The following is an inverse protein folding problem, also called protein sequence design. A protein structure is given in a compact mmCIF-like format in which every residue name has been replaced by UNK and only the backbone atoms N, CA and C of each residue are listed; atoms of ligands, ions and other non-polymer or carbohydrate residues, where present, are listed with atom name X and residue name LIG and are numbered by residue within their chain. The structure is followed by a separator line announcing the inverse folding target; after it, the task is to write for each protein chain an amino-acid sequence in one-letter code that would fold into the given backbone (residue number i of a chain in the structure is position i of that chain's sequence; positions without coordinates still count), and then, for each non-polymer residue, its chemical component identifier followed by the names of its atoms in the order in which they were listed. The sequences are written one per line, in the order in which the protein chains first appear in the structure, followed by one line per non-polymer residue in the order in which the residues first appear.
data_IF_600449325681
#
_entry.id   IF_600449325681
#
_cell.length_a   1.000
_cell.length_b   1.000
_cell.length_c   1.000
_cell.angle_alpha   90.00
_cell.angle_beta   90.00
_cell.angle_gamma   90.00
#
_symmetry.space_group_name_H-M   'P 1'
#
loop_
_entity.id
_entity.type
_entity.pdbx_description
1 polymer ?
#
# COMPACT_ATOMS: atom_id res chain seq x y z
N UNK A 1 11.55 18.58 12.31
CA UNK A 1 11.27 18.22 10.98
C UNK A 1 10.69 17.03 11.01
N UNK A 2 9.74 16.82 9.79
CA UNK A 2 8.89 16.07 10.20
C UNK A 2 8.81 14.48 9.89
N UNK A 3 7.76 13.74 10.32
CA UNK A 3 7.82 12.56 10.38
C UNK A 3 6.20 12.29 9.17
N UNK A 4 6.84 11.86 8.11
CA UNK A 4 5.64 12.20 7.07
C UNK A 4 4.84 10.76 6.42
N UNK A 5 3.86 10.36 6.56
CA UNK A 5 3.24 9.01 6.31
C UNK A 5 2.51 9.53 5.41
N UNK A 6 2.80 8.30 3.95
CA UNK A 6 2.29 8.48 2.89
C UNK A 6 1.05 7.11 2.74
N UNK A 7 -0.14 7.46 2.60
CA UNK A 7 -1.13 6.43 2.49
C UNK A 7 -1.93 6.57 0.93
N UNK A 8 -2.44 5.46 0.92
CA UNK A 8 -3.52 5.10 -0.52
C UNK A 8 -4.90 5.68 0.31
N UNK A 9 -5.28 6.38 -0.48
CA UNK A 9 -7.02 6.70 -0.02
C UNK A 9 -8.11 6.20 -0.18
N UNK A 10 -7.52 5.13 -1.43
CA UNK A 10 -8.62 4.54 -2.38
C UNK A 10 -8.73 2.88 -1.98
N UNK A 11 -8.63 2.01 -3.32
CA UNK A 11 -8.20 0.81 -3.24
C UNK A 11 -6.55 0.14 -3.57
N UNK A 12 -5.48 1.24 -3.01
CA UNK A 12 -4.52 0.76 -4.24
C UNK A 12 -4.08 0.65 -5.20
N UNK A 13 -2.54 1.10 -5.73
CA UNK A 13 -2.55 1.54 -6.68
C UNK A 13 -2.65 2.83 -7.44
N UNK A 14 -2.85 3.66 -6.51
CA UNK A 14 -2.94 5.14 -6.57
C UNK A 14 -1.90 6.22 -7.13
N UNK A 15 -0.77 5.44 -6.81
CA UNK A 15 0.91 6.00 -7.42
C UNK A 15 1.70 6.50 -6.37
N UNK A 16 1.57 5.72 -5.19
CA UNK A 16 2.39 5.78 -3.61
C UNK A 16 3.92 6.20 -4.38
N UNK A 17 4.51 5.01 -5.15
CA UNK A 17 5.80 5.37 -5.23
C UNK A 17 6.25 6.48 -6.01
N UNK A 18 5.09 7.16 -6.79
CA UNK A 18 5.55 8.31 -7.30
C UNK A 18 6.26 9.64 -6.01
N UNK A 19 5.00 9.32 -5.55
CA UNK A 19 5.29 9.98 -4.26
C UNK A 19 6.12 10.43 -3.74
N UNK A 20 6.33 8.88 -2.86
CA UNK A 20 7.90 8.70 -2.53
C UNK A 20 8.78 9.07 -3.08
N UNK A 21 9.01 9.28 -4.56
CA UNK A 21 10.00 9.01 -5.26
C UNK A 21 9.93 11.00 -5.55
N UNK A 22 9.22 11.80 -5.33
CA UNK A 22 9.09 12.96 -5.35
C UNK A 22 9.72 13.98 -4.17
N UNK A 23 9.92 12.80 -3.11
CA UNK A 23 10.15 13.61 -1.92
C UNK A 23 11.58 12.83 -1.63
N UNK A 24 12.66 11.99 -2.39
CA UNK A 24 13.38 11.14 -2.28
C UNK A 24 14.51 11.90 -2.18
N UNK A 25 14.79 13.38 -2.62
CA UNK A 25 15.87 13.96 -2.43
C UNK A 25 15.95 14.66 -1.24
N UNK A 26 14.84 14.57 -0.62
CA UNK A 26 15.12 15.75 0.88
C UNK A 26 14.15 14.52 1.82
N UNK A 27 14.91 13.48 1.72
CA UNK A 27 14.05 12.17 2.63
C UNK A 27 15.61 11.51 3.06
N UNK A 28 15.79 11.57 4.07
CA UNK A 28 16.71 10.94 4.89
C UNK A 28 16.29 9.16 5.44
N UNK A 29 15.08 8.96 5.03
CA UNK A 29 14.62 7.84 5.81
C UNK A 29 13.38 7.43 5.02
N UNK A 30 13.45 5.70 4.77
CA UNK A 30 12.15 5.50 4.03
C UNK A 30 11.60 4.05 4.74
N UNK A 31 10.54 4.55 5.43
CA UNK A 31 9.97 3.23 6.16
C UNK A 31 8.64 2.51 5.69
N UNK A 32 8.85 0.89 5.12
CA UNK A 32 7.39 0.16 5.04
C UNK A 32 7.17 -0.55 6.24
N UNK A 33 6.16 0.11 6.64
CA UNK A 33 5.12 0.07 8.14
C UNK A 33 4.24 -1.43 8.41
N UNK A 34 3.51 -1.84 6.80
CA UNK A 34 2.40 -2.71 7.19
C UNK A 34 3.12 -3.45 5.76
N UNK A 35 2.10 -4.56 5.95
CA UNK A 35 2.01 -5.74 4.82
C UNK A 35 3.20 -6.47 4.75
N UNK A 36 3.87 -6.98 3.45
CA UNK A 36 4.73 -8.04 3.63
C UNK A 36 4.83 -7.82 1.86
N UNK A 37 5.01 -8.79 1.04
CA UNK A 37 5.56 -9.08 -0.42
C UNK A 37 3.93 -8.98 -1.06
N UNK A 38 2.78 -8.96 -0.34
CA UNK A 38 1.66 -9.21 -1.59
C UNK A 38 1.45 -7.62 -2.00
N UNK A 39 2.17 -6.60 -1.99
CA UNK A 39 1.88 -5.54 -2.82
C UNK A 39 3.32 -5.26 -3.58
N UNK A 40 2.86 -4.37 -4.60
CA UNK A 40 4.25 -4.22 -5.81
C UNK A 40 3.33 -2.85 -5.98
N UNK A 41 5.06 -2.45 -5.66
CA UNK A 41 5.83 -0.40 -6.47
C UNK A 41 6.12 -0.67 -7.38
N UNK A 42 5.68 0.05 -8.65
CA UNK A 42 6.86 0.06 -9.85
C UNK A 42 6.99 1.73 -9.60
N UNK A 43 8.79 1.91 -9.31
CA UNK A 43 9.51 2.91 -9.57
C UNK A 43 10.55 3.18 -10.74
N UNK A 44 10.01 4.38 -11.47
CA UNK A 44 10.90 4.62 -12.46
C UNK A 44 11.75 5.25 -12.50
N UNK A 45 13.09 4.81 -13.04
CA UNK A 45 14.25 6.06 -12.38
C UNK A 45 15.15 6.09 -14.29
N UNK A 46 14.75 7.48 -14.66
CA UNK A 46 15.19 7.23 -15.88
C UNK A 46 14.45 6.46 -17.06
N UNK A 47 15.16 5.30 -17.95
CA UNK A 47 14.75 4.66 -18.62
C UNK A 47 14.41 3.05 -18.12
N UNK A 48 15.14 2.81 -16.88
CA UNK A 48 14.71 1.85 -15.92
C UNK A 48 13.63 1.28 -15.20
N UNK A 49 12.77 0.07 -15.05
CA UNK A 49 11.56 -0.06 -14.07
C UNK A 49 12.32 -0.93 -13.42
N UNK A 50 11.74 -0.60 -11.88
CA UNK A 50 12.13 -1.66 -10.86
C UNK A 50 10.50 -1.94 -9.99
N UNK A 51 10.50 -2.93 -10.14
CA UNK A 51 9.15 -3.77 -9.40
C UNK A 51 9.17 -4.26 -7.91
N UNK A 52 9.35 -3.66 -6.75
CA UNK A 52 9.79 -4.03 -5.65
C UNK A 52 8.36 -4.45 -5.41
N UNK A 53 8.26 -5.51 -4.35
CA UNK A 53 7.34 -6.32 -3.18
C UNK A 53 7.46 -6.23 -1.98
N UNK A 54 8.96 -6.03 -1.74
CA UNK A 54 9.18 -6.01 -0.20
C UNK A 54 9.61 -4.72 0.18
N UNK A 55 10.67 -4.34 -0.10
CA UNK A 55 11.54 -3.73 -0.38
C UNK A 55 10.79 -2.65 -0.16
N UNK A 56 10.79 -0.90 0.97
CA UNK A 56 10.84 0.03 0.94
C UNK A 56 11.07 0.89 -0.62
N UNK A 57 10.28 1.80 -1.12
CA UNK A 57 10.48 2.49 -2.37
C UNK A 57 12.27 3.04 -2.27
N UNK A 58 12.51 3.27 -1.07
CA UNK A 58 13.60 4.65 -0.74
C UNK A 58 14.64 4.12 -1.40
N UNK A 59 14.29 2.42 -1.27
CA UNK A 59 16.21 1.51 -1.36
C UNK A 59 17.01 2.33 -3.03
N UNK A 60 16.00 2.64 -3.95
CA UNK A 60 16.34 3.04 -5.07
C UNK A 60 17.13 4.36 -5.18
N UNK A 61 17.16 5.21 -3.90
CA UNK A 61 17.14 6.39 -3.38
C UNK A 61 18.35 6.69 -3.06
N UNK A 62 19.91 7.06 -3.70
CA UNK A 62 21.18 7.26 -3.51
C UNK A 62 20.52 8.31 -2.24
N UNK A 63 21.88 7.68 -1.01
CA UNK A 63 21.91 8.06 0.22
C UNK A 63 20.50 8.20 1.35
N UNK A 64 19.75 7.70 1.07
CA UNK A 64 18.30 7.38 2.00
C UNK A 64 18.72 5.97 2.22
N UNK A 65 18.03 5.80 4.02
CA UNK A 65 18.19 4.97 4.93
C UNK A 65 16.67 3.84 4.30
N UNK A 66 16.63 3.06 3.88
CA UNK A 66 15.61 2.36 3.60
C UNK A 66 14.90 0.95 4.98
N UNK A 67 13.84 1.38 5.56
CA UNK A 67 13.68 -0.12 6.97
C UNK A 67 12.07 -0.40 6.54
N UNK A 68 12.14 -1.77 6.36
CA UNK A 68 11.37 -2.93 7.00
C UNK A 68 11.07 -2.78 8.26
N UNK A 69 9.81 -2.07 8.82
CA UNK A 69 9.37 -1.63 10.26
C UNK A 69 9.02 -3.34 11.11
N UNK A 70 8.96 -2.85 12.39
CA UNK A 70 8.19 -4.68 12.84
C UNK A 70 6.51 -4.73 12.42
N UNK A 71 5.97 -4.02 11.85
CA UNK A 71 4.34 -3.91 11.11
C UNK A 71 4.42 -4.93 10.35
N UNK A 72 5.48 -5.40 9.97
CA UNK A 72 5.92 -5.83 8.22
C UNK A 72 5.61 -7.13 8.47
N UNK A 73 5.13 -8.06 7.68
CA UNK A 73 5.79 -9.79 7.51
C UNK A 73 6.57 -10.24 6.70
N UNK A 74 7.61 -10.86 6.70
CA UNK A 74 8.84 -10.60 6.18
C UNK A 74 8.96 -11.97 5.52
N UNK A 75 8.82 -12.14 3.97
CA UNK A 75 9.13 -13.69 3.45
C UNK A 75 10.61 -13.31 3.20
N UNK A 76 11.84 -14.08 3.59
CA UNK A 76 13.07 -13.90 3.57
C UNK A 76 13.75 -14.54 2.37
N UNK A 77 12.88 -15.21 1.75
CA UNK A 77 13.36 -15.62 0.08
C UNK A 77 12.97 -14.52 -0.94
N UNK A 78 11.94 -14.10 -0.57
CA UNK A 78 11.44 -12.52 -1.34
C UNK A 78 12.35 -11.37 -0.97
N UNK A 79 12.91 -11.78 0.46
CA UNK A 79 13.45 -10.67 0.20
C UNK A 79 14.93 -10.39 -0.22
N UNK A 80 15.51 -11.40 -0.27
CA UNK A 80 17.04 -12.25 -0.51
C UNK A 80 17.16 -12.17 -2.16
N UNK A 81 16.03 -12.37 -2.82
CA UNK A 81 15.35 -12.27 -4.23
C UNK A 81 15.99 -10.95 -4.69
N UNK A 82 14.94 -10.15 -3.93
CA UNK A 82 14.91 -8.62 -4.64
C UNK A 82 16.32 -8.17 -4.00
N UNK A 83 16.69 -8.11 -2.79
CA UNK A 83 18.35 -7.93 -3.04
C UNK A 83 19.53 -7.95 -3.90
N UNK A 84 19.43 -9.21 -4.46
CA UNK A 84 20.13 -10.15 -5.26
C UNK A 84 19.67 -9.03 -6.46
N UNK A 85 18.88 -9.25 -7.00
CA UNK A 85 18.33 -8.50 -8.37
C UNK A 85 18.84 -7.42 -8.41
N UNK A 86 18.89 -6.22 -7.48
CA UNK A 86 18.98 -4.77 -7.48
C UNK A 86 20.47 -4.84 -7.01
N UNK A 87 21.34 -5.54 -6.52
CA UNK A 87 22.62 -5.50 -6.33
C UNK A 87 23.16 -5.56 -7.79
N UNK A 88 22.66 -6.85 -8.01
CA UNK A 88 22.61 -7.45 -9.75
C UNK A 88 22.73 -5.81 -10.58
N UNK A 89 22.20 -5.20 -10.69
CA UNK A 89 22.04 -3.86 -11.10
C UNK A 89 22.50 -2.39 -10.95
N UNK A 90 23.49 -2.59 -9.40
CA UNK A 90 24.36 -2.03 -9.21
C UNK A 90 23.89 -0.99 -8.04
N UNK A 91 22.47 -1.45 -7.59
CA UNK A 91 22.18 -0.78 -6.88
C UNK A 91 22.85 -1.04 -5.19
N UNK A 92 23.30 0.02 -4.62
CA UNK A 92 23.66 0.02 -3.27
C UNK A 92 22.41 -0.48 -2.18
N UNK A 93 22.41 -1.98 -1.51
CA UNK A 93 21.07 -2.18 -0.67
C UNK A 93 21.57 -2.22 0.67
N UNK A 94 23.07 -2.00 1.26
CA UNK A 94 23.87 -1.98 2.13
C UNK A 94 23.01 -0.99 3.38
N UNK A 95 22.25 0.02 3.12
CA UNK A 95 22.10 0.82 4.16
C UNK A 95 20.01 0.04 4.51
N UNK A 96 20.13 -1.26 4.35
CA UNK A 96 18.87 -1.24 4.52
C UNK A 96 18.71 -2.19 5.77
N UNK A 97 17.97 -1.77 6.58
CA UNK A 97 17.45 -1.99 8.22
C UNK A 97 15.87 -3.08 8.15
N UNK A 98 15.96 -3.80 8.62
CA UNK A 98 15.23 -4.78 8.97
C UNK A 98 14.74 -4.69 10.59
N UNK A 99 13.42 -4.58 11.05
CA UNK A 99 13.39 -4.75 12.42
C UNK A 99 13.47 -6.08 13.03
N UNK A 100 14.31 -5.97 14.24
CA UNK A 100 14.06 -7.60 15.10
C UNK A 100 12.86 -8.29 15.47
N UNK A 101 11.93 -7.01 15.05
CA UNK A 101 10.58 -7.20 15.78
C UNK A 101 9.64 -7.94 14.31
N UNK A 102 10.27 -7.41 13.56
CA UNK A 102 8.81 -8.03 12.50
C UNK A 102 8.40 -9.32 12.55
N UNK A 103 7.71 -9.92 11.95
CA UNK A 103 7.57 -11.53 11.92
C UNK A 103 7.70 -12.04 10.41
N UNK A 104 8.00 -13.61 10.35
CA UNK A 104 8.30 -13.87 9.45
C UNK A 104 7.41 -14.56 8.79
N UNK A 105 7.24 -14.65 7.52
CA UNK A 105 6.58 -15.57 7.00
C UNK A 105 7.32 -17.19 6.66
N UNK A 106 6.75 -18.09 6.67
CA UNK A 106 7.22 -19.64 6.57
C UNK A 106 6.29 -20.17 5.04
N UNK A 107 6.94 -21.22 4.99
CA UNK A 107 6.60 -22.04 4.34
C UNK A 107 4.78 -22.88 5.30
N UNK A 108 4.42 -22.98 5.67
CA UNK A 108 3.44 -23.16 6.53
C UNK A 108 2.42 -22.16 6.28
N UNK A 109 2.47 -20.67 6.20
CA UNK A 109 1.65 -19.58 6.07
C UNK A 109 1.10 -19.54 4.86
N UNK A 110 2.72 -19.83 3.31
CA UNK A 110 1.97 -19.74 2.18
C UNK A 110 1.27 -21.13 1.93
N UNK A 111 1.67 -22.04 1.95
CA UNK A 111 0.39 -23.56 2.08
C UNK A 111 -1.08 -23.27 3.05
N UNK A 112 -1.17 -22.40 4.39
CA UNK A 112 -2.38 -22.44 4.58
C UNK A 112 -3.31 -21.24 4.09
N UNK A 113 -2.41 -20.15 3.59
CA UNK A 113 -3.04 -19.39 2.42
C UNK A 113 -3.92 -19.62 1.50
N UNK A 114 -3.03 -21.02 0.59
CA UNK A 114 -3.47 -20.89 -0.37
C UNK A 114 -4.76 -22.03 -0.90
N UNK A 115 -4.52 -23.01 0.55
CA UNK A 115 -5.52 -24.11 0.70
C UNK A 115 -6.59 -23.80 1.24
N UNK A 116 -6.58 -22.80 1.90
CA UNK A 116 -7.61 -22.05 2.40
C UNK A 116 -8.72 -21.04 1.30
N UNK A 117 -7.83 -20.73 0.61
CA UNK A 117 -8.72 -19.79 -0.48
C UNK A 117 -9.07 -20.77 -1.26
N UNK A 118 -8.88 -22.22 -1.58
CA UNK A 118 -9.59 -23.37 -2.19
C UNK A 118 -10.43 -23.87 -1.56
N UNK A 119 -10.58 -23.83 -0.26
CA UNK A 119 -11.65 -24.59 0.30
C UNK A 119 -12.81 -23.57 1.02
N UNK A 120 -12.53 -21.95 0.93
CA UNK A 120 -13.58 -21.04 0.68
C UNK A 120 -14.48 -21.45 -0.71
N UNK A 121 -13.54 -21.66 -1.72
CA UNK A 121 -14.42 -21.83 -2.93
C UNK A 121 -14.99 -20.69 -3.53
N UNK A 122 -16.46 -20.46 -3.76
CA UNK A 122 -17.45 -18.99 -4.34
C UNK A 122 -16.68 -17.88 -3.20
N UNK A 123 -16.78 -18.15 -1.69
CA UNK A 123 -16.40 -17.14 -0.60
C UNK A 123 -14.95 -17.22 -0.36
N UNK A 124 -14.42 -17.41 -1.58
CA UNK A 124 -12.66 -16.90 -1.39
C UNK A 124 -12.75 -15.50 -1.85
N UNK A 125 -11.55 -14.79 -0.76
CA UNK A 125 -11.16 -13.10 -0.97
C UNK A 125 -10.47 -12.84 -1.57
N UNK A 126 -9.85 -13.79 -2.49
CA UNK A 126 -8.64 -13.18 -3.52
C UNK A 126 -7.78 -12.95 -2.98
N UNK A 127 -7.17 -13.57 -1.75
CA UNK A 127 -5.92 -13.51 -1.62
C UNK A 127 -4.65 -13.63 -2.55
N UNK A 128 -3.41 -12.85 -1.84
CA UNK A 128 -1.99 -13.57 -3.04
C UNK A 128 -1.49 -14.58 -2.96
N UNK A 129 -1.97 -15.35 -2.34
CA UNK A 129 -1.70 -16.69 -2.15
C UNK A 129 0.04 -16.66 -1.31
N UNK A 130 0.44 -15.71 -0.83
CA UNK A 130 1.51 -15.44 -0.44
C UNK A 130 1.61 -15.40 1.06
N UNK A 131 0.81 -15.92 1.81
CA UNK A 131 0.72 -16.28 3.38
C UNK A 131 0.85 -14.86 4.21
N UNK A 132 0.30 -13.96 3.71
CA UNK A 132 0.50 -12.60 4.60
C UNK A 132 -0.92 -12.55 5.88
N UNK A 133 -1.47 -13.25 5.24
CA UNK A 133 -3.21 -13.31 6.41
C UNK A 133 -2.81 -14.33 7.45
N UNK A 134 -2.43 -15.61 7.10
CA UNK A 134 -1.51 -16.46 7.67
C UNK A 134 -0.80 -15.87 8.74
N UNK A 135 0.27 -15.08 8.76
CA UNK A 135 1.24 -14.40 8.96
C UNK A 135 1.19 -12.98 10.44
N UNK A 136 -0.05 -12.64 9.60
CA UNK A 136 -0.98 -11.88 10.58
C UNK A 136 -1.37 -12.58 11.77
N UNK A 137 -2.30 -13.67 11.55
CA UNK A 137 -2.97 -14.64 12.38
C UNK A 137 -2.09 -14.78 13.17
N UNK A 138 -1.25 -15.23 12.93
CA UNK A 138 -0.14 -16.13 14.41
C UNK A 138 0.62 -14.90 14.94
N UNK A 139 0.65 -13.72 14.40
CA UNK A 139 1.37 -12.54 15.41
C UNK A 139 0.40 -11.55 16.20
N UNK A 140 -0.90 -12.08 15.81
CA UNK A 140 -1.83 -11.92 16.90
C UNK A 140 -2.13 -12.61 17.53
N UNK A 141 -2.26 -14.25 17.23
CA UNK A 141 -2.38 -15.60 18.26
C UNK A 141 -0.89 -15.41 19.01
N UNK A 142 -0.23 -14.70 18.94
CA UNK A 142 0.95 -14.55 19.59
C UNK A 142 2.00 -15.72 19.69
N UNK A 143 1.51 -16.47 18.73
CA UNK A 143 2.62 -17.98 18.40
C UNK A 143 3.50 -17.58 17.14
N UNK A 144 3.73 -16.40 16.65
CA UNK A 144 4.12 -16.12 15.00
C UNK A 144 5.80 -16.19 15.33
N UNK A 145 7.19 -15.95 14.48
CA UNK A 145 8.48 -16.27 14.60
C UNK A 145 8.67 -14.70 14.46
N UNK A 146 9.84 -13.71 15.01
CA UNK A 146 9.89 -12.91 14.51
C UNK A 146 11.27 -13.40 14.41
N UNK A 147 11.72 -11.99 13.79
CA UNK A 147 13.53 -12.14 13.14
C UNK A 147 14.52 -12.22 13.99
N UNK A 148 14.32 -11.66 14.96
CA UNK A 148 15.21 -11.75 15.86
C UNK A 148 15.41 -13.67 16.64
N UNK A 149 14.17 -14.19 16.63
CA UNK A 149 14.46 -15.86 16.76
C UNK A 149 15.17 -16.73 16.44
N UNK A 150 15.84 -15.82 14.55
CA UNK A 150 16.73 -16.74 14.26
C UNK A 150 17.78 -16.76 14.66
N UNK A 151 18.19 -16.13 15.23
CA UNK A 151 19.67 -15.95 15.95
C UNK A 151 19.65 -16.84 17.67
N UNK A 152 19.11 -17.42 17.59
CA UNK A 152 18.80 -18.36 19.01
C UNK A 152 18.26 -19.78 18.35
N UNK A 153 19.16 -20.93 17.90
CA UNK A 153 18.32 -21.84 17.27
C UNK A 153 17.48 -22.65 18.30
N UNK A 154 17.97 -22.50 19.51
CA UNK A 154 16.52 -23.57 20.42
C UNK A 154 15.33 -22.63 20.56
N UNK A 155 15.27 -21.24 20.44
CA UNK A 155 14.27 -20.54 20.53
C UNK A 155 13.39 -20.53 19.28
N UNK A 156 14.09 -20.51 18.47
CA UNK A 156 13.29 -20.96 16.95
C UNK A 156 12.79 -21.96 16.67
N UNK A 157 13.62 -23.14 17.14
CA UNK A 157 12.84 -24.50 17.24
C UNK A 157 11.99 -24.90 18.12
N UNK A 158 11.71 -24.64 19.27
CA UNK A 158 10.91 -24.49 20.16
C UNK A 158 9.08 -23.91 19.40
N UNK A 159 9.65 -22.47 18.92
CA UNK A 159 8.46 -21.40 18.57
C UNK A 159 8.06 -22.84 16.76
N UNK A 160 8.90 -23.02 16.04
CA UNK A 160 8.42 -23.14 15.24
C UNK A 160 7.25 -24.86 15.75
N UNK A 161 8.08 -25.32 16.23
CA UNK A 161 7.09 -26.72 17.08
C UNK A 161 5.84 -26.32 17.69
N UNK A 162 5.86 -25.64 18.52
CA UNK A 162 4.52 -24.95 18.89
C UNK A 162 3.67 -24.36 17.96
N UNK A 163 4.19 -23.88 17.00
CA UNK A 163 3.25 -23.19 15.29
C UNK A 163 2.64 -24.16 14.86
N UNK A 164 3.56 -25.42 14.32
CA UNK A 164 3.13 -26.22 13.99
C UNK A 164 2.22 -27.33 14.76
N UNK A 165 2.27 -27.85 15.52
CA UNK A 165 1.46 -28.42 16.30
C UNK A 165 0.13 -27.97 16.12
N UNK A 166 -0.25 -27.26 16.18
CA UNK A 166 -1.62 -26.55 15.48
C UNK A 166 -1.71 -26.33 13.82
N UNK A 167 -1.16 -25.82 13.24
CA UNK A 167 -0.66 -25.96 12.01
C UNK A 167 -1.03 -27.48 11.15
N UNK A 168 -0.48 -28.12 11.25
CA UNK A 168 -0.27 -29.33 10.88
C UNK A 168 -1.64 -30.40 11.20
N UNK A 169 -1.88 -30.26 12.57
CA UNK A 169 -3.58 -30.59 12.68
C UNK A 169 -4.30 -30.16 11.06
N UNK A 170 -4.70 -28.88 11.43
CA UNK A 170 -5.13 -28.05 10.34
C UNK A 170 -5.16 -29.02 8.75
N UNK A 171 -3.82 -28.53 8.45
CA UNK A 171 -3.29 -29.73 7.08
C UNK A 171 -3.28 -30.85 7.07
N UNK A 172 -3.64 -31.51 7.84
CA UNK A 172 -3.76 -32.66 7.58
C UNK A 172 -5.28 -33.58 8.29
N UNK A 173 -5.95 -32.96 8.94
CA UNK A 173 -7.33 -33.27 9.13
C UNK A 173 -8.23 -32.93 8.41
N UNK A 174 -8.30 -31.33 8.37
CA UNK A 174 -9.18 -30.63 7.70
C UNK A 174 -8.74 -30.13 5.83
N UNK A 175 -7.65 -29.87 5.58
CA UNK A 175 -7.70 -29.81 4.33
C UNK A 175 -6.72 -30.88 3.62
N UNK A 176 -6.43 -32.12 3.97
CA UNK A 176 -5.64 -33.36 3.58
C UNK A 176 -4.68 -33.37 2.62
N UNK A 177 -3.44 -32.59 3.57
CA UNK A 177 -2.21 -32.06 3.17
C UNK A 177 -1.21 -32.97 3.73
N UNK A 178 0.28 -32.92 3.26
CA UNK A 178 0.91 -33.28 4.27
C UNK A 178 1.32 -32.81 5.49
N UNK A 179 1.76 -33.10 6.38
CA UNK A 179 2.87 -32.39 7.25
C UNK A 179 3.86 -31.70 7.06
N UNK A 180 3.97 -30.51 8.27
CA UNK A 180 5.50 -30.32 8.28
C UNK A 180 6.04 -30.27 8.51
N UNK A 181 7.72 -30.60 8.81
CA UNK A 181 8.43 -31.00 10.32
C UNK A 181 8.77 -29.69 10.76
N UNK A 182 9.78 -29.85 11.75
CA UNK A 182 10.26 -28.72 12.49
C UNK A 182 11.50 -28.67 11.81
N UNK A 183 12.43 -29.70 11.35
CA UNK A 183 13.17 -29.24 10.34
C UNK A 183 13.35 -28.71 8.86
N UNK A 184 12.40 -29.13 8.45
CA UNK A 184 11.84 -28.06 7.45
C UNK A 184 12.04 -26.65 6.99
N UNK A 185 11.72 -26.68 8.46
CA UNK A 185 11.06 -24.73 8.61
C UNK A 185 12.64 -24.50 9.47
N UNK A 186 13.23 -24.70 10.32
CA UNK A 186 14.00 -24.49 11.22
C UNK A 186 15.30 -24.31 9.89
N UNK A 187 15.63 -25.07 9.38
CA UNK A 187 16.85 -25.33 8.53
C UNK A 187 16.69 -24.47 7.21
N UNK A 188 15.52 -24.28 6.60
CA UNK A 188 14.86 -23.11 5.77
C UNK A 188 15.26 -21.56 6.45
N UNK A 189 14.99 -21.32 7.48
CA UNK A 189 14.64 -20.48 8.30
C UNK A 189 16.50 -19.53 8.50
N UNK A 190 17.65 -20.73 9.12
CA UNK A 190 19.06 -20.45 9.31
C UNK A 190 19.48 -20.74 8.38
N UNK A 191 18.90 -20.85 7.03
CA UNK A 191 19.80 -20.62 5.94
C UNK A 191 20.21 -18.99 5.45
N UNK A 192 19.42 -18.44 6.05
CA UNK A 192 19.50 -16.84 5.58
C UNK A 192 19.91 -16.05 6.90
N UNK A 193 20.27 -16.86 7.79
CA UNK A 193 20.66 -16.17 9.39
C UNK A 193 22.01 -15.25 9.23
N UNK A 194 22.96 -15.66 8.49
CA UNK A 194 23.84 -14.71 8.30
C UNK A 194 23.90 -13.72 7.58
N UNK A 195 23.38 -13.92 6.40
CA UNK A 195 23.12 -12.74 5.45
C UNK A 195 22.29 -11.59 6.22
N UNK A 196 21.06 -11.52 6.96
CA UNK A 196 20.03 -11.24 7.69
C UNK A 196 20.83 -10.13 8.61
N UNK A 197 21.55 -10.90 9.16
CA UNK A 197 22.37 -10.49 10.85
C UNK A 197 22.83 -8.99 10.55
N UNK A 198 23.50 -8.66 9.59
CA UNK A 198 24.13 -6.87 9.26
C UNK A 198 22.65 -6.11 9.43
N UNK A 199 21.75 -6.27 8.50
CA UNK A 199 20.59 -5.91 8.90
C UNK A 199 19.71 -5.37 9.84
N UNK A 200 19.69 -6.14 10.33
CA UNK A 200 19.03 -6.12 12.23
C UNK A 200 19.12 -5.12 12.82
N UNK A 201 18.43 -4.52 13.06
CA UNK A 201 18.47 -3.27 14.47
C UNK A 201 16.70 -3.31 14.94
N UNK A 202 16.87 -2.31 16.30
CA UNK A 202 15.91 -1.65 17.01
C UNK A 202 15.45 -0.17 16.10
N UNK A 203 15.02 -0.67 15.09
CA UNK A 203 14.57 0.25 13.88
C UNK A 203 13.84 1.36 14.74
N UNK A 204 12.78 0.95 15.76
CA UNK A 204 11.91 2.01 16.19
C UNK A 204 13.09 3.24 17.38
N UNK A 205 14.20 2.34 17.61
CA UNK A 205 14.68 3.50 18.61
C UNK A 205 15.45 4.13 17.11
N UNK A 206 16.31 3.39 16.25
CA UNK A 206 16.58 4.24 14.90
C UNK A 206 15.92 5.42 14.71
N UNK A 207 14.77 5.55 14.19
CA UNK A 207 14.05 6.17 13.94
C UNK A 207 13.44 7.66 14.48
N UNK A 208 13.66 7.22 15.52
CA UNK A 208 13.13 8.44 16.99
C UNK A 208 14.57 9.45 16.93
N UNK A 209 15.65 8.26 17.06
CA UNK A 209 16.33 8.84 17.06
C UNK A 209 17.28 9.86 15.69
N UNK A 210 16.36 9.75 14.74
CA UNK A 210 16.37 10.56 13.48
C UNK A 210 15.88 11.36 13.54
N UNK A 211 14.50 11.24 14.00
CA UNK A 211 13.69 12.68 14.26
C UNK A 211 14.09 13.29 15.40
N UNK A 212 14.89 13.10 16.11
CA UNK A 212 15.58 13.79 17.04
C UNK A 212 16.37 14.89 16.52
N UNK A 213 17.17 14.32 15.46
CA UNK A 213 18.35 15.01 15.30
C UNK A 213 17.77 15.79 13.66
N UNK A 214 16.63 15.65 13.66
CA UNK A 214 16.29 16.82 12.22
C UNK A 214 15.49 15.59 11.15
N UNK A 215 15.84 14.80 11.30
CA UNK A 215 16.11 14.16 9.76
C UNK A 215 14.58 14.03 9.22
N UNK A 216 14.63 13.84 7.71
CA UNK A 216 13.18 13.75 7.27
C UNK A 216 13.08 12.16 7.72
N UNK A 217 11.93 11.75 7.90
CA UNK A 217 11.33 10.12 7.87
C UNK A 217 10.08 9.88 6.72
N UNK A 218 9.91 9.33 5.74
CA UNK A 218 8.68 9.14 5.52
C UNK A 218 8.30 7.76 5.86
N UNK A 219 7.04 7.30 6.18
CA UNK A 219 6.40 6.32 6.32
C UNK A 219 5.47 5.73 5.16
N UNK A 220 6.03 5.28 4.42
CA UNK A 220 5.25 4.17 3.39
C UNK A 220 4.28 3.42 3.66
N UNK A 221 3.11 3.36 3.17
CA UNK A 221 2.04 2.31 3.49
C UNK A 221 2.53 1.51 2.45
N UNK A 222 1.89 -0.13 2.43
CA UNK A 222 1.91 -1.02 1.37
C UNK A 222 0.72 -0.90 0.62
N UNK A 223 -0.61 -0.67 0.91
CA UNK A 223 -2.04 -0.79 1.06
C UNK A 223 -2.72 0.41 0.91
N UNK A 224 -4.43 0.55 0.87
CA UNK A 224 -4.53 2.23 0.82
C UNK A 224 -5.68 2.00 2.03
N UNK A 225 -6.55 2.59 2.36
CA UNK A 225 -7.22 2.75 3.69
C UNK A 225 -8.31 2.03 3.13
N UNK A 226 -9.20 2.04 1.95
CA UNK A 226 -10.56 0.81 1.34
C UNK A 226 -9.85 -0.48 1.93
N UNK A 227 -8.50 -0.88 2.12
CA UNK A 227 -8.15 -1.93 2.18
C UNK A 227 -7.45 -2.82 3.48
N UNK A 228 -7.47 -1.50 4.50
CA UNK A 228 -7.34 -1.50 6.07
C UNK A 228 -8.08 -2.90 6.69
N UNK A 229 -7.49 -3.36 7.27
CA UNK A 229 -8.31 -4.30 8.44
C UNK A 229 -9.78 -4.06 9.04
N UNK A 230 -9.44 -2.59 9.99
CA UNK A 230 -10.56 -2.37 10.39
C UNK A 230 -11.40 -1.14 9.66
N UNK A 231 -10.49 -0.27 8.88
CA UNK A 231 -11.55 0.67 7.96
C UNK A 231 -11.90 0.33 6.54
N UNK A 232 -11.26 -0.35 6.41
CA UNK A 232 -11.43 -0.88 4.60
C UNK A 232 -12.74 -1.61 4.65
N UNK A 233 -13.28 -2.28 3.34
CA UNK A 233 -14.24 -2.97 2.66
C UNK A 233 -14.30 -4.57 3.60
N UNK A 234 -14.05 -4.73 4.33
CA UNK A 234 -14.25 -6.12 4.87
C UNK A 234 -15.10 -7.62 4.53
N UNK A 235 -14.96 -8.42 4.23
CA UNK A 235 -13.69 -9.13 4.10
C UNK A 235 -12.94 -8.58 3.05
N UNK A 236 -12.79 -7.77 1.98
CA UNK A 236 -12.34 -7.88 1.14
C UNK A 236 -11.53 -6.57 1.16
N UNK A 237 -9.98 -7.19 2.06
CA UNK A 237 -9.40 -6.08 2.78
C UNK A 237 -8.09 -6.93 2.57
N UNK A 238 -6.70 -6.18 3.42
CA UNK A 238 -5.82 -6.97 4.07
C UNK A 238 -5.38 -7.52 5.24
N UNK A 239 -4.36 -8.19 5.74
CA UNK A 239 -4.89 -8.43 6.98
C UNK A 239 -4.14 -7.52 7.77
N UNK A 240 -3.48 -6.02 7.29
CA UNK A 240 -2.53 -5.27 7.77
C UNK A 240 -3.53 -4.08 8.65
N UNK A 241 -2.83 -2.76 9.24
CA UNK A 241 -3.41 -1.56 9.22
C UNK A 241 -2.78 -0.93 8.10
N UNK A 242 -3.30 -0.51 7.85
CA UNK A 242 -2.86 0.16 6.20
C UNK A 242 -3.03 1.99 6.35
N UNK A 243 -3.63 2.60 7.49
CA UNK A 243 -4.27 3.76 8.01
C UNK A 243 -2.63 4.27 8.47
N UNK A 244 -2.87 5.77 8.62
CA UNK A 244 -1.90 6.73 8.99
C UNK A 244 -1.57 6.18 10.37
N UNK A 245 -2.41 5.79 11.36
CA UNK A 245 -2.42 5.28 12.74
C UNK A 245 -1.37 3.71 12.84
N UNK A 246 -1.52 3.04 11.72
CA UNK A 246 -0.72 1.93 11.09
C UNK A 246 1.04 2.33 11.02
N UNK A 247 1.58 3.47 11.24
CA UNK A 247 2.43 3.67 10.95
C UNK A 247 3.67 4.02 12.36
N UNK A 248 2.80 4.45 13.17
CA UNK A 248 3.03 4.50 13.99
C UNK A 248 3.24 3.55 15.12
N UNK A 249 2.77 2.06 15.15
CA UNK A 249 2.22 0.91 15.71
C UNK A 249 3.26 -0.25 14.82
N UNK A 250 3.35 -0.09 13.86
CA UNK A 250 4.35 -1.07 12.38
C UNK A 250 5.59 -0.20 12.05
N UNK A 251 5.89 1.20 13.22
CA UNK A 251 7.10 1.23 12.83
C UNK A 251 7.92 1.39 14.29
N UNK A 252 7.40 1.68 15.32
CA UNK A 252 7.28 1.60 16.75
C UNK A 252 7.71 3.40 17.17
N UNK A 253 7.75 4.09 15.92
CA UNK A 253 7.61 5.48 16.29
C UNK A 253 6.28 5.97 17.24
N UNK A 254 6.32 6.89 17.55
CA UNK A 254 5.71 7.83 18.57
C UNK A 254 4.65 8.44 17.82
N UNK A 255 3.21 8.49 18.40
CA UNK A 255 1.97 8.97 17.51
C UNK A 255 2.70 10.33 16.96
N UNK A 256 2.75 11.29 17.90
CA UNK A 256 3.00 12.42 17.89
C UNK A 256 4.55 12.89 17.51
N UNK A 257 5.03 12.19 16.62
CA UNK A 257 6.10 12.18 15.86
C UNK A 257 6.26 12.51 14.53
N UNK A 258 4.72 12.11 14.17
CA UNK A 258 3.31 11.86 12.71
C UNK A 258 3.72 13.30 12.48
N UNK A 259 3.86 14.09 11.92
CA UNK A 259 3.01 15.57 11.86
C UNK A 259 2.75 15.97 10.52
N UNK A 260 3.00 14.89 9.15
CA UNK A 260 2.42 15.63 8.29
C UNK A 260 1.62 13.72 7.63
N UNK A 261 0.03 14.15 6.65
CA UNK A 261 -0.33 12.94 6.39
C UNK A 261 -0.55 13.02 4.97
N UNK A 262 -0.16 12.61 4.05
CA UNK A 262 -0.33 12.78 2.58
C UNK A 262 -1.24 11.14 1.80
N UNK A 263 -2.04 12.09 1.79
CA UNK A 263 -2.97 10.73 0.92
C UNK A 263 -3.24 11.28 -0.60
N UNK A 264 -2.60 9.70 -0.89
CA UNK A 264 -2.24 9.73 -2.68
C UNK A 264 -3.84 9.03 -3.03
N UNK A 265 -4.32 9.65 -4.11
CA UNK A 265 -5.70 9.27 -4.89
C UNK A 265 -5.22 9.73 -6.16
N UNK A 266 -6.02 8.61 -6.65
CA UNK A 266 -6.01 9.55 -8.68
C UNK A 266 -7.25 9.94 -8.83
N UNK A 267 -7.53 10.69 -9.90
CA UNK A 267 -8.29 11.89 -10.45
C UNK A 267 -9.67 10.72 -10.77
N UNK A 268 -9.53 9.43 -11.13
CA UNK A 268 -10.77 8.14 -10.69
C UNK A 268 -10.19 7.12 -10.11
N UNK A 269 -11.11 6.23 -10.10
CA UNK A 269 -11.32 5.10 -9.04
C UNK A 269 -10.25 3.82 -9.35
N UNK A 270 -9.75 3.17 -8.72
CA UNK A 270 -9.29 1.47 -9.60
C UNK A 270 -9.49 0.57 -8.14
N UNK A 271 -9.66 -0.74 -8.70
CA UNK A 271 -9.61 -1.92 -7.32
C UNK A 271 -8.97 -3.02 -8.02
N UNK A 272 -8.41 -3.46 -7.61
CA UNK A 272 -8.16 -5.33 -7.55
C UNK A 272 -8.90 -6.23 -6.76
N UNK A 273 -9.15 -7.08 -7.50
CA UNK A 273 -9.98 -8.17 -6.78
C UNK A 273 -11.21 -7.86 -6.30
N UNK A 274 -11.55 -8.54 -5.74
CA UNK A 274 -13.25 -8.97 -5.56
C UNK A 274 -13.69 -7.81 -3.86
N UNK A 275 -14.92 -7.57 -4.10
CA UNK A 275 -15.48 -6.65 -2.95
C UNK A 275 -16.17 -5.39 -3.56
N UNK A 276 -16.91 -4.44 -2.73
CA UNK A 276 -17.95 -3.68 -3.50
C UNK A 276 -16.88 -2.06 -4.15
N UNK A 277 -17.64 -1.92 -4.81
CA UNK A 277 -16.78 -0.98 -6.00
C UNK A 277 -17.98 0.28 -6.78
N UNK A 278 -18.68 0.83 -5.31
CA UNK A 278 -20.02 2.11 -6.30
C UNK A 278 -19.61 2.63 -7.47
N UNK A 279 -18.56 3.51 -7.70
CA UNK A 279 -18.60 4.20 -9.05
C UNK A 279 -17.90 3.53 -9.87
N UNK A 280 -17.18 1.60 -10.04
CA UNK A 280 -17.11 0.70 -10.73
C UNK A 280 -18.26 0.71 -12.13
N UNK A 281 -17.31 0.61 -13.08
CA UNK A 281 -17.91 1.07 -14.53
C UNK A 281 -17.83 0.07 -15.87
N UNK A 282 -18.74 -0.84 -15.62
CA UNK A 282 -18.34 -2.14 -16.67
C UNK A 282 -18.82 -2.38 -17.95
N UNK A 283 -18.52 -0.99 -18.67
CA UNK A 283 -18.83 -0.72 -20.42
C UNK A 283 -17.57 -0.25 -20.57
N UNK A 284 -17.78 0.52 -22.19
CA UNK A 284 -16.89 1.11 -22.62
C UNK A 284 -16.24 2.41 -21.89
N UNK A 285 -16.48 3.02 -21.48
CA UNK A 285 -15.89 4.03 -20.56
C UNK A 285 -14.88 3.48 -19.39
N UNK A 286 -15.52 2.52 -18.90
CA UNK A 286 -14.42 1.69 -17.77
C UNK A 286 -13.47 0.93 -18.65
N UNK A 287 -13.71 0.66 -19.66
CA UNK A 287 -12.39 0.02 -20.52
C UNK A 287 -11.78 1.12 -21.29
N UNK A 288 -11.83 2.24 -21.42
CA UNK A 288 -11.47 3.58 -22.06
C UNK A 288 -9.97 4.16 -20.80
N UNK A 289 -10.81 4.26 -19.88
CA UNK A 289 -10.10 4.51 -18.42
C UNK A 289 -9.24 3.43 -18.22
N UNK A 290 -8.88 1.98 -18.49
CA UNK A 290 -8.41 1.23 -18.11
C UNK A 290 -7.20 1.56 -19.12
N UNK A 291 -7.66 1.28 -20.41
CA UNK A 291 -6.61 1.57 -21.78
C UNK A 291 -5.40 3.05 -21.44
N UNK A 292 -6.11 3.80 -21.19
CA UNK A 292 -5.59 5.46 -21.43
C UNK A 292 -4.66 5.11 -20.25
N UNK A 293 -4.85 4.91 -18.86
CA UNK A 293 -4.47 4.66 -17.67
C UNK A 293 -3.19 3.86 -17.53
N UNK A 294 -3.51 2.97 -18.34
CA UNK A 294 -2.80 1.37 -18.10
C UNK A 294 -2.74 0.92 -16.93
N UNK A 295 -3.74 0.67 -16.69
CA UNK A 295 -4.73 -0.04 -15.49
C UNK A 295 -4.48 -1.48 -15.45
N UNK A 296 -3.30 -1.76 -15.42
CA UNK A 296 -3.02 -2.95 -15.54
C UNK A 296 -2.34 -3.79 -14.34
N UNK A 297 -1.73 -4.71 -13.72
CA UNK A 297 -1.16 -5.32 -12.45
C UNK A 297 0.38 -5.54 -12.85
N UNK A 298 1.35 -4.61 -12.36
CA UNK A 298 2.98 -4.02 -12.89
C UNK A 298 3.51 -5.92 -12.80
N UNK A 299 3.03 -6.73 -11.64
CA UNK A 299 3.43 -8.55 -11.67
C UNK A 299 2.89 -9.53 -12.58
N UNK A 300 1.07 -9.77 -12.99
CA UNK A 300 0.34 -10.51 -12.97
C UNK A 300 -0.18 -10.22 -14.61
N UNK A 301 0.06 -8.71 -14.98
CA UNK A 301 -0.45 -7.98 -15.69
C UNK A 301 -2.70 -7.85 -15.93
N UNK A 302 -2.72 -8.34 -14.40
CA UNK A 302 -4.08 -8.53 -14.18
C UNK A 302 -4.85 -7.32 -14.70
N UNK A 303 -5.81 -7.30 -15.35
CA UNK A 303 -6.56 -5.66 -15.51
C UNK A 303 -7.41 -5.44 -14.17
N UNK A 304 -7.15 -3.97 -13.72
CA UNK A 304 -7.80 -3.32 -12.45
C UNK A 304 -9.19 -3.44 -13.40
N UNK A 305 -10.23 -3.48 -12.11
CA UNK A 305 -11.16 -2.39 -12.27
C UNK A 305 -11.02 -1.04 -12.23
N UNK A 306 -11.99 -0.46 -12.84
CA UNK A 306 -11.78 1.25 -12.98
C UNK A 306 -13.53 1.55 -12.93
N UNK A 307 -13.59 3.38 -12.41
CA UNK A 307 -14.82 3.63 -11.93
C UNK A 307 -14.46 5.37 -11.72
N UNK A 308 -15.43 5.74 -11.90
CA UNK A 308 -15.37 7.43 -11.35
C UNK A 308 -14.70 7.43 -10.36
N UNK A 309 -14.24 8.96 -9.83
CA UNK A 309 -13.66 9.69 -8.75
C UNK A 309 -14.72 9.31 -7.96
N UNK A 310 -14.72 9.38 -6.57
CA UNK A 310 -15.57 9.00 -5.18
C UNK A 310 -15.19 9.63 -4.07
N UNK A 311 -15.97 10.89 -3.94
CA UNK A 311 -15.61 11.33 -2.73
C UNK A 311 -16.01 11.12 -1.72
N UNK A 312 -17.07 10.60 -1.51
CA UNK A 312 -17.24 9.75 -0.09
C UNK A 312 -16.12 9.20 0.24
N UNK A 313 -15.62 8.16 -0.30
CA UNK A 313 -14.16 7.53 0.18
C UNK A 313 -13.55 8.74 0.79
N UNK A 314 -13.24 9.27 -0.38
CA UNK A 314 -11.76 10.48 -0.17
C UNK A 314 -11.87 11.23 1.08
N UNK A 315 -13.36 11.73 1.12
CA UNK A 315 -13.62 12.00 2.58
C UNK A 315 -13.38 11.22 3.86
N UNK A 316 -13.87 10.07 3.41
CA UNK A 316 -13.69 8.67 4.71
C UNK A 316 -12.42 8.93 5.07
N UNK A 317 -11.20 8.51 4.19
CA UNK A 317 -10.40 8.54 4.37
C UNK A 317 -9.30 9.06 4.94
N UNK A 318 -9.82 11.00 4.52
CA UNK A 318 -9.17 12.39 4.74
C UNK A 318 -9.59 11.93 6.65
N UNK A 319 -10.91 11.88 6.67
CA UNK A 319 -11.27 11.87 8.27
C UNK A 319 -10.31 10.72 8.88
N UNK A 320 -10.62 9.53 8.81
CA UNK A 320 -9.72 8.19 9.39
C UNK A 320 -8.42 8.29 9.22
N UNK A 321 -7.27 8.70 8.67
CA UNK A 321 -6.37 9.24 8.42
C UNK A 321 -5.50 10.39 9.09
N UNK A 322 -6.43 11.71 9.12
CA UNK A 322 -5.91 12.88 9.67
C UNK A 322 -5.54 13.32 8.12
N UNK A 323 -5.56 12.79 7.27
CA UNK A 323 -4.93 13.71 6.07
C UNK A 323 -5.14 14.97 5.80
N UNK A 324 -3.38 15.74 6.36
CA UNK A 324 -3.04 16.75 5.78
C UNK A 324 -3.14 17.80 4.27
N UNK A 325 -2.71 16.86 3.99
CA UNK A 325 -2.14 16.68 1.79
C UNK A 325 -2.31 16.23 1.09
N UNK A 326 -3.16 16.42 -0.13
CA UNK A 326 -3.22 15.00 -1.46
C UNK A 326 -2.36 15.53 -2.33
N UNK A 327 -1.65 14.19 -3.02
CA UNK A 327 -1.12 14.20 -4.23
C UNK A 327 -2.17 13.53 -4.87
N UNK A 328 -2.60 14.03 -6.20
CA UNK A 328 -3.36 13.86 -7.18
C UNK A 328 -2.65 13.19 -8.09
N UNK A 329 -2.97 12.11 -8.69
CA UNK A 329 -2.33 11.52 -9.42
C UNK A 329 -3.13 10.97 -10.69
N UNK A 330 -2.67 10.78 -12.13
CA UNK A 330 -3.30 10.75 -13.44
C UNK A 330 -4.54 11.75 -13.65
N UNK A 331 -4.37 12.93 -13.62
CA UNK A 331 -5.18 13.76 -13.96
C UNK A 331 -5.40 13.97 -15.80
N UNK A 332 -3.77 13.42 -16.22
CA UNK A 332 -3.64 13.20 -17.83
C UNK A 332 -4.77 12.70 -18.33
N UNK A 333 -5.02 11.54 -17.70
CA UNK A 333 -5.83 10.10 -18.27
C UNK A 333 -7.34 10.77 -18.47
N UNK A 334 -7.61 11.64 -17.85
CA UNK A 334 -8.83 12.46 -18.05
C UNK A 334 -9.21 13.49 -19.41
N UNK A 335 -7.86 13.59 -19.77
CA UNK A 335 -8.11 14.49 -21.02
C UNK A 335 -8.95 14.07 -22.01
N UNK A 336 -9.37 14.98 -22.93
CA UNK A 336 -10.38 14.13 -24.41
C UNK A 336 -11.48 14.08 -23.88
N UNK A 337 -11.88 13.75 -22.52
CA UNK A 337 -13.37 13.62 -22.14
C UNK A 337 -14.66 15.64 -22.07
N UNK A 338 -15.64 14.91 -22.45
CA UNK A 338 -16.40 16.26 -22.87
C UNK A 338 -17.14 16.53 -21.20
N UNK A 339 -16.62 15.53 -20.52
CA UNK A 339 -17.79 15.45 -19.41
C UNK A 339 -16.99 14.62 -18.31
N UNK A 340 -17.02 15.10 -16.93
CA UNK A 340 -16.35 13.60 -16.09
C UNK A 340 -17.33 14.13 -14.63
N UNK A 341 -17.86 12.80 -14.93
CA UNK A 341 -18.58 12.41 -13.53
C UNK A 341 -17.74 12.67 -11.81
N UNK A 342 -18.09 12.79 -11.29
CA UNK A 342 -17.55 12.65 -9.78
C UNK A 342 -19.09 11.86 -9.09
N UNK A 343 -18.74 10.84 -8.30
CA UNK A 343 -19.66 10.55 -7.35
C UNK A 343 -19.58 11.80 -6.25
N UNK A 344 -20.79 11.92 -5.91
CA UNK A 344 -20.54 12.94 -4.67
C UNK A 344 -21.42 12.38 -3.57
N UNK A 345 -22.22 11.71 -3.29
CA UNK A 345 -22.95 10.57 -2.38
C UNK A 345 -23.13 9.42 -3.35
N UNK A 346 -24.24 8.64 -2.18
CA UNK A 346 -24.46 7.12 -2.47
C UNK A 346 -25.92 7.38 -1.99
N UNK A 347 -26.76 6.63 -2.96
CA UNK A 347 -28.04 5.91 -3.25
C UNK A 347 -28.04 4.78 -2.80
N UNK A 348 -28.90 4.38 -0.98
CA UNK A 348 -29.00 2.85 -0.82
C UNK A 348 -30.64 2.79 -0.32
N UNK A 349 -31.49 2.04 -1.13
CA UNK A 349 -32.88 2.09 -1.32
C UNK A 349 -33.78 3.30 -1.18
N UNK A 350 -33.31 4.28 -1.65
CA UNK A 350 -33.98 5.80 -1.76
C UNK A 350 -33.41 6.76 -0.76
N UNK A 351 -32.40 6.00 0.18
CA UNK A 351 -31.89 6.71 0.96
C UNK A 351 -30.46 7.60 0.83
N UNK A 352 -30.61 8.61 0.88
CA UNK A 352 -29.18 9.65 0.13
C UNK A 352 -27.89 9.39 1.59
N UNK A 353 -27.02 8.74 1.55
CA UNK A 353 -25.75 9.01 2.31
C UNK A 353 -24.56 9.80 1.60
N UNK A 354 -24.26 10.57 1.97
CA UNK A 354 -23.23 11.47 1.86
C UNK A 354 -21.74 11.39 1.66
N UNK A 355 -21.75 10.30 3.06
CA UNK A 355 -19.98 9.91 3.59
C UNK A 355 -20.16 7.82 3.16
N UNK A 356 -19.63 7.36 3.49
CA UNK A 356 -19.36 5.66 3.32
C UNK A 356 -20.31 5.20 4.21
N UNK A 357 -21.30 4.46 4.33
CA UNK A 357 -22.67 3.58 4.99
C UNK A 357 -21.47 3.07 6.06
N UNK A 358 -21.48 2.82 6.85
CA UNK A 358 -21.04 2.04 7.71
C UNK A 358 -21.55 0.45 8.04
N UNK A 359 -22.47 0.07 7.46
CA UNK A 359 -23.52 -1.03 7.27
C UNK A 359 -22.43 -1.59 5.88
N UNK A 360 -21.84 -2.89 5.62
CA UNK A 360 -21.45 -3.09 4.94
C UNK A 360 -22.36 -3.52 3.60
N UNK A 361 -23.38 -3.82 3.99
CA UNK A 361 -24.77 -4.52 3.18
C UNK A 361 -24.99 -3.50 2.89
N UNK A 362 -25.10 -2.21 3.10
CA UNK A 362 -25.57 -0.82 2.35
C UNK A 362 -24.23 -0.84 1.60
N UNK A 363 -23.39 -0.38 1.91
CA UNK A 363 -22.25 -0.07 1.00
C UNK A 363 -22.07 -0.98 -0.05
N UNK A 364 -22.29 -2.56 -0.17
CA UNK A 364 -22.55 -3.22 -1.35
C UNK A 364 -23.65 -3.09 -2.02
N UNK A 365 -24.63 -2.44 -1.80
CA UNK A 365 -25.63 -1.77 -2.56
C UNK A 365 -25.84 -0.53 -2.69
N UNK A 366 -24.95 0.21 -2.29
CA UNK A 366 -25.11 1.62 -2.61
C UNK A 366 -24.70 1.97 -4.30
N UNK A 367 -25.28 2.90 -5.22
CA UNK A 367 -25.64 3.55 -6.11
C UNK A 367 -25.09 4.70 -5.90
N UNK A 368 -23.91 5.26 -7.02
CA UNK A 368 -23.26 6.74 -7.05
C UNK A 368 -24.23 7.41 -7.35
N UNK A 369 -24.33 8.70 -6.48
CA UNK A 369 -24.78 9.74 -7.08
C UNK A 369 -24.11 10.69 -7.69
N UNK A 370 -23.81 11.03 -9.17
CA UNK A 370 -23.27 11.69 -9.82
C UNK A 370 -22.88 12.83 -10.09
N UNK A 371 -21.99 14.08 -9.61
CA UNK A 371 -22.30 15.37 -10.45
C UNK A 371 -21.49 15.68 -11.67
N UNK A 372 -22.07 15.99 -12.53
CA UNK A 372 -21.14 16.13 -13.54
C UNK A 372 -20.04 17.84 -13.74
N UNK A 373 -18.77 17.54 -14.00
CA UNK A 373 -17.84 18.75 -14.26
C UNK A 373 -17.42 18.57 -15.86
N UNK A 374 -17.55 20.00 -16.57
CA UNK A 374 -16.96 19.60 -17.55
C UNK A 374 -15.29 19.15 -18.15
N UNK A 375 -14.90 18.58 -18.87
CA UNK A 375 -13.92 17.86 -19.46
C UNK A 375 -12.69 18.89 -20.09
N UNK A 376 -11.92 18.64 -20.37
CA UNK A 376 -10.76 19.48 -21.83
C UNK A 376 -10.21 18.82 -22.52
N UNK A 377 -9.97 19.20 -23.61
CA UNK A 377 -9.29 18.52 -24.64
C UNK A 377 -7.71 18.69 -24.74
N UNK A 378 -7.07 19.42 -24.22
CA UNK A 378 -5.61 20.16 -24.26
C UNK A 378 -5.00 18.79 -23.39
N UNK A 379 -3.61 18.61 -23.93
CA UNK A 379 -2.54 18.07 -23.24
C UNK A 379 -2.03 18.71 -22.15
N UNK A 380 -2.52 17.87 -20.88
CA UNK A 380 -1.43 19.19 -19.54
C UNK A 380 -0.31 18.63 -19.59
N UNK A 381 0.37 16.94 -19.98
CA UNK A 381 1.21 16.56 -19.70
C UNK A 381 3.11 17.77 -19.52
N UNK A 382 2.52 18.94 -20.10
CA UNK A 382 3.50 19.94 -20.12
C UNK A 382 3.31 20.90 -18.84
N UNK A 383 1.96 20.96 -18.16
CA UNK A 383 2.26 22.07 -17.31
C UNK A 383 2.75 21.72 -16.24
N UNK A 384 3.38 23.03 -15.66
CA UNK A 384 4.29 22.56 -14.70
C UNK A 384 3.93 23.61 -13.26
N UNK A 385 2.58 24.79 -13.57
CA UNK A 385 1.91 25.70 -12.46
C UNK A 385 0.80 24.97 -12.77
N UNK A 386 -0.45 25.54 -11.52
CA UNK A 386 -1.57 25.17 -11.98
C UNK A 386 -2.29 26.63 -12.84
N UNK A 387 -1.70 27.22 -13.23
CA UNK A 387 -2.50 28.56 -14.14
C UNK A 387 -1.68 27.92 -15.43
N UNK A 388 -0.83 26.65 -15.51
CA UNK A 388 -0.90 26.29 -17.24
C UNK A 388 -2.07 25.46 -17.57
N UNK A 389 -2.50 24.69 -16.16
CA UNK A 389 -4.13 24.04 -16.88
C UNK A 389 -4.69 24.26 -16.94
N UNK A 390 -6.11 23.98 -18.02
CA UNK A 390 -7.10 24.46 -18.64
C UNK A 390 -8.06 25.01 -17.55
N UNK A 391 -8.77 25.52 -17.70
CA UNK A 391 -9.54 26.31 -16.71
C UNK A 391 -10.68 25.08 -16.16
N UNK A 392 -11.07 24.21 -16.92
CA UNK A 392 -11.87 22.93 -16.91
C UNK A 392 -11.06 22.22 -15.80
N UNK A 393 -9.73 22.51 -15.62
CA UNK A 393 -9.28 20.95 -15.14
C UNK A 393 -8.64 21.55 -13.84
N UNK A 394 -8.21 22.78 -13.74
CA UNK A 394 -8.12 23.81 -12.40
C UNK A 394 -9.60 23.68 -11.67
N UNK A 395 -11.34 24.09 -12.36
CA UNK A 395 -12.05 23.87 -11.37
C UNK A 395 -12.34 22.75 -10.91
N UNK A 396 -12.12 21.36 -11.72
CA UNK A 396 -12.01 20.24 -11.20
C UNK A 396 -11.55 19.88 -10.20
N UNK A 397 -9.94 19.89 -10.28
CA UNK A 397 -9.12 19.98 -9.11
C UNK A 397 -9.89 20.89 -7.99
N UNK A 398 -10.04 22.05 -7.81
CA UNK A 398 -10.47 22.77 -7.08
C UNK A 398 -12.03 22.49 -6.48
N UNK A 399 -12.65 21.47 -7.09
CA UNK A 399 -14.11 21.02 -6.17
C UNK A 399 -13.42 19.88 -6.03
N UNK A 400 -12.48 18.79 -6.32
CA UNK A 400 -11.87 17.77 -5.90
C UNK A 400 -11.42 18.19 -4.21
N UNK A 401 -10.48 18.95 -3.87
CA UNK A 401 -10.43 19.64 -3.36
C UNK A 401 -11.34 20.15 -2.08
N UNK A 402 -12.41 20.89 -2.54
CA UNK A 402 -13.56 20.91 -1.63
C UNK A 402 -13.90 19.44 -1.40
N UNK A 403 -14.28 18.79 -1.89
CA UNK A 403 -15.07 17.85 -1.50
C UNK A 403 -14.19 17.01 -0.57
N UNK A 404 -12.88 16.92 -0.60
CA UNK A 404 -12.35 16.18 0.06
C UNK A 404 -11.86 16.91 1.02
N UNK A 405 -12.39 18.45 1.90
CA UNK A 405 -12.08 18.11 3.01
C UNK A 405 -10.74 18.60 3.27
N UNK A 406 -9.81 18.57 2.31
CA UNK A 406 -8.29 18.85 2.37
C UNK A 406 -7.38 19.49 1.19
N UNK A 407 -6.43 20.36 1.20
CA UNK A 407 -6.13 20.77 -0.12
C UNK A 407 -5.51 19.36 -0.73
N UNK A 408 -4.90 19.65 -1.94
CA UNK A 408 -4.34 19.20 -2.98
C UNK A 408 -2.94 19.83 -3.22
N UNK A 409 -1.93 19.36 -2.86
CA UNK A 409 -0.68 19.69 -2.63
C UNK A 409 0.10 19.88 -3.95
N UNK A 410 0.23 18.35 -4.59
CA UNK A 410 0.22 17.65 -5.86
C UNK A 410 -0.04 17.47 -6.60
N UNK A 411 -0.28 18.10 -8.06
CA UNK A 411 -0.92 17.21 -9.09
C UNK A 411 -0.25 16.61 -10.42
N UNK A 412 -0.51 15.19 -10.54
CA UNK A 412 0.26 14.44 -11.01
C UNK A 412 -0.29 14.50 -12.53
N UNK A 413 0.38 15.12 -13.96
CA UNK A 413 0.01 15.58 -14.60
C UNK A 413 0.93 14.49 -15.81
N UNK A 414 1.21 13.41 -15.53
CA UNK A 414 1.97 12.36 -16.84
C UNK A 414 2.11 11.49 -15.79
N UNK A 415 2.89 10.50 -16.15
CA UNK A 415 3.53 9.52 -16.03
C UNK A 415 5.03 9.54 -15.23
N UNK A 416 5.76 10.61 -16.00
CA UNK A 416 7.13 11.21 -15.59
C UNK A 416 7.40 11.08 -14.63
N UNK A 417 8.62 11.88 -13.68
CA UNK A 417 8.70 12.00 -12.72
C UNK A 417 8.69 13.73 -12.45
N UNK A 418 9.14 14.31 -13.26
CA UNK A 418 8.95 15.57 -13.81
C UNK A 418 7.78 16.52 -14.19
N UNK A 419 6.53 15.61 -14.11
CA UNK A 419 5.13 15.79 -15.16
C UNK A 419 4.31 15.70 -13.78
N UNK A 420 4.95 16.96 -12.66
CA UNK A 420 3.83 16.83 -11.42
C UNK A 420 4.11 18.50 -11.49
N UNK A 421 2.46 19.41 -10.93
CA UNK A 421 2.42 20.37 -10.59
C UNK A 421 2.60 20.57 -9.26
N UNK A 422 3.32 21.19 -8.21
CA UNK A 422 3.41 21.32 -6.54
C UNK A 422 3.28 23.17 -6.25
N UNK A 423 1.77 22.69 -5.56
CA UNK A 423 1.26 23.81 -5.28
C UNK A 423 1.29 24.70 -3.83
N UNK A 424 1.97 23.13 -2.78
CA UNK A 424 2.27 22.98 -1.81
C UNK A 424 3.45 22.07 -1.45
N UNK A 425 4.07 22.57 -0.58
CA UNK A 425 5.37 21.77 -0.23
C UNK A 425 5.16 20.88 0.98
N UNK A 426 5.30 19.67 0.87
CA UNK A 426 5.51 18.54 1.28
C UNK A 426 6.56 18.27 2.68
N UNK A 427 7.54 18.91 2.60
CA UNK A 427 8.39 18.79 3.28
C UNK A 427 8.69 19.36 4.65
N UNK A 428 8.01 20.96 3.79
CA UNK A 428 8.52 22.40 5.14
C UNK A 428 7.29 22.54 5.76
#
# INVERSE_FOLDING_TARGET
MPGIVIVGVQWGDEGKGKATDLLGERTDWVVKFNGGNNAGHTVVIGDEKYALHLLPSGILSPGVNPVIGNGVVVDLEVLFEELDALNARGVDTSRLRVSANAHIITAYHRTLDKVTERFLGQRRIGTTGRGIGPAYADKINRVGIRVQDLFDENILRQKVEGALDQKNHLLVKVFNRRSITVDEIVDDLLSYTERLRPMVADTGHLLDEALERGEVVVFEAGQATMLDVDHGTYPFVTSSSATAGGAATGSGVGPGRLDRIVGIVKAYTTRVGSGPFPTELDDEMGEWLRQTGGEFGTTTGRERRTGWYDAPITRYATRVNGITDIVLTKLDVLTGLDEIPVCVAYDVDGVRFDDVPVNQTDFHHAKPVYQNFPGWKEDISTARTFEDLPQNAQDYVLALEAMSNTRISVIGVGPARDQVIVRHDLVD
#
